data_IF_195435007315
#
_entry.id   IF_195435007315
#
_cell.length_a   1.000
_cell.length_b   1.000
_cell.length_c   1.000
_cell.angle_alpha   90.00
_cell.angle_beta   90.00
_cell.angle_gamma   90.00
#
_symmetry.space_group_name_H-M   'P 1'
#
loop_
_entity.id
_entity.type
_entity.pdbx_description
1 polymer ?
#
# COMPACT_ATOMS: atom_id res chain seq x y z
N UNK A 1 28.45 0.85 -11.23
CA UNK A 1 28.24 0.05 -11.88
C UNK A 1 29.00 -1.05 -12.90
N UNK A 2 28.28 -2.19 -13.18
CA UNK A 2 29.55 -3.31 -13.71
C UNK A 2 28.67 -3.66 -14.93
N UNK A 3 29.80 -3.76 -15.85
CA UNK A 3 29.65 -4.16 -17.46
C UNK A 3 29.30 -5.67 -17.20
N UNK A 4 28.15 -5.74 -17.94
CA UNK A 4 27.82 -7.36 -18.32
C UNK A 4 28.06 -8.19 -19.37
N UNK A 5 27.97 -9.37 -19.64
CA UNK A 5 28.36 -10.08 -20.49
C UNK A 5 27.92 -9.21 -22.28
N UNK A 6 26.54 -9.37 -21.82
CA UNK A 6 25.70 -8.31 -22.95
C UNK A 6 26.22 -7.20 -23.60
N UNK A 7 27.49 -6.88 -22.67
CA UNK A 7 27.83 -5.17 -22.68
C UNK A 7 27.13 -4.38 -22.18
N UNK A 8 26.18 -4.45 -21.66
CA UNK A 8 25.19 -3.17 -20.57
C UNK A 8 26.13 -3.10 -19.51
N UNK A 9 25.98 -1.71 -19.25
CA UNK A 9 25.91 -1.39 -17.92
C UNK A 9 25.11 -1.62 -16.57
N UNK A 10 24.88 -2.19 -15.23
CA UNK A 10 24.04 -2.40 -14.27
C UNK A 10 24.78 -1.85 -13.28
N UNK A 11 23.53 -0.87 -12.78
CA UNK A 11 24.15 -0.53 -11.02
C UNK A 11 24.54 -1.77 -10.00
N UNK A 12 25.54 -1.29 -9.46
CA UNK A 12 25.34 -2.13 -8.23
C UNK A 12 24.96 -1.23 -6.95
N UNK A 13 23.52 -1.74 -6.03
CA UNK A 13 22.82 -0.98 -5.38
C UNK A 13 24.03 -1.10 -4.03
N UNK A 14 23.67 -0.34 -2.99
CA UNK A 14 24.69 -0.44 -1.73
C UNK A 14 23.58 0.42 -0.54
N UNK A 15 23.81 0.04 0.43
CA UNK A 15 23.22 0.72 1.60
C UNK A 15 24.25 2.14 2.10
N UNK A 16 24.12 3.38 2.76
CA UNK A 16 24.91 4.38 2.53
C UNK A 16 23.90 4.79 3.87
N UNK A 17 24.71 5.55 4.60
CA UNK A 17 24.16 6.51 5.97
C UNK A 17 24.37 8.05 5.74
N UNK A 18 23.43 8.73 6.52
CA UNK A 18 23.30 10.09 6.61
C UNK A 18 23.14 10.53 7.56
N UNK A 19 23.88 11.21 8.67
CA UNK A 19 23.28 12.02 9.75
C UNK A 19 23.48 13.32 9.87
N UNK A 20 21.95 13.58 10.47
CA UNK A 20 22.34 15.00 10.68
C UNK A 20 20.89 15.39 11.64
N UNK A 21 20.59 16.82 11.82
CA UNK A 21 19.41 17.47 13.30
C UNK A 21 18.13 17.62 12.23
N UNK A 22 17.89 16.35 11.20
CA UNK A 22 16.43 17.23 10.27
C UNK A 22 15.96 17.67 9.28
N UNK A 23 17.45 18.82 9.33
CA UNK A 23 17.71 19.82 8.02
C UNK A 23 18.93 19.74 7.45
N UNK A 24 19.82 19.45 8.17
CA UNK A 24 21.36 19.46 7.56
C UNK A 24 21.77 17.82 7.90
N UNK A 25 22.67 17.43 6.62
CA UNK A 25 22.60 15.90 6.75
C UNK A 25 24.29 15.92 6.31
N UNK A 26 24.85 14.75 6.72
CA UNK A 26 26.46 14.88 6.44
C UNK A 26 26.61 13.19 6.19
N UNK A 27 26.99 12.78 5.32
CA UNK A 27 27.58 12.15 4.54
C UNK A 27 28.85 10.88 5.28
N UNK A 28 29.26 10.26 6.38
CA UNK A 28 30.13 9.63 6.62
C UNK A 28 30.93 9.27 5.51
N UNK A 29 32.56 9.20 5.47
CA UNK A 29 33.28 9.07 4.77
C UNK A 29 33.30 7.13 4.36
N UNK A 30 33.00 6.35 5.92
CA UNK A 30 32.54 4.97 5.91
C UNK A 30 31.81 4.73 4.36
N UNK A 31 30.68 5.31 3.93
CA UNK A 31 30.04 4.98 2.83
C UNK A 31 30.60 4.26 2.22
N UNK A 32 29.96 3.14 1.33
CA UNK A 32 28.77 2.42 1.71
C UNK A 32 28.95 1.67 2.90
N UNK A 33 27.74 1.45 3.88
CA UNK A 33 27.71 1.18 5.01
C UNK A 33 27.32 -0.72 4.98
N UNK A 34 26.63 -1.19 3.88
CA UNK A 34 26.49 -1.92 3.49
C UNK A 34 26.56 -2.12 2.10
N UNK A 35 27.00 -3.70 1.69
CA UNK A 35 27.11 -3.93 0.39
C UNK A 35 26.84 -5.41 0.12
N UNK A 36 27.00 -5.62 -0.94
CA UNK A 36 26.55 -6.94 -1.76
C UNK A 36 28.16 -8.06 -0.78
N UNK A 37 28.53 -7.66 -0.30
CA UNK A 37 29.61 -8.79 0.57
C UNK A 37 29.04 -8.81 1.92
N UNK A 38 28.45 -8.10 2.04
CA UNK A 38 27.30 -8.49 3.46
C UNK A 38 26.14 -9.24 3.38
N UNK A 39 25.60 -9.50 2.36
CA UNK A 39 24.95 -10.74 1.70
C UNK A 39 25.57 -11.92 1.87
N UNK A 40 24.56 -12.74 2.80
CA UNK A 40 24.93 -14.70 2.50
C UNK A 40 25.36 -15.23 0.88
N UNK A 41 26.20 -16.04 0.87
CA UNK A 41 25.77 -16.52 -0.11
C UNK A 41 24.70 -17.08 -1.11
N UNK A 42 24.81 -16.93 -2.52
CA UNK A 42 23.57 -17.17 -2.77
C UNK A 42 22.47 -16.11 -3.16
N UNK A 43 23.30 -14.78 -3.23
CA UNK A 43 22.42 -13.12 -3.05
C UNK A 43 22.90 -13.13 -4.31
N UNK A 44 22.01 -12.00 -5.75
CA UNK A 44 22.87 -11.46 -6.38
C UNK A 44 23.15 -9.84 -5.61
N UNK A 45 24.13 -9.56 -6.15
CA UNK A 45 24.99 -8.63 -6.20
C UNK A 45 24.43 -7.04 -6.76
N UNK A 46 23.27 -7.05 -7.40
CA UNK A 46 22.74 -6.14 -8.03
C UNK A 46 21.23 -6.17 -7.30
N UNK A 47 19.86 -5.53 -7.50
CA UNK A 47 19.14 -5.58 -7.00
C UNK A 47 18.71 -5.62 -5.47
N UNK A 48 19.58 -5.09 -4.54
CA UNK A 48 20.23 -4.71 -2.91
C UNK A 48 19.61 -3.30 -2.64
N UNK A 49 18.35 -3.12 -2.02
CA UNK A 49 17.46 -1.77 -2.01
C UNK A 49 16.65 -1.39 -0.64
N UNK A 50 16.36 -0.41 -0.47
CA UNK A 50 14.99 -0.26 0.05
C UNK A 50 15.55 -0.43 1.49
N UNK A 51 16.18 0.24 2.42
CA UNK A 51 16.89 -0.07 3.48
C UNK A 51 15.22 0.67 4.34
N UNK A 52 14.79 0.06 5.46
CA UNK A 52 14.40 0.43 6.43
C UNK A 52 14.69 0.25 7.75
N UNK A 53 15.40 1.20 8.26
CA UNK A 53 15.98 1.21 9.84
C UNK A 53 14.94 1.46 11.12
N UNK A 54 15.15 0.52 12.23
CA UNK A 54 14.37 1.12 13.26
C UNK A 54 15.35 0.99 14.70
N UNK A 55 15.52 1.80 15.50
CA UNK A 55 15.92 1.31 16.37
C UNK A 55 15.27 0.87 17.91
N UNK A 56 15.88 -0.45 18.29
CA UNK A 56 15.29 -1.96 19.09
C UNK A 56 15.55 -0.98 20.41
N UNK A 57 14.93 -1.67 21.34
CA UNK A 57 14.23 -1.01 22.73
C UNK A 57 15.93 -1.15 23.91
N UNK A 58 16.58 -2.22 23.24
CA UNK A 58 18.62 -2.43 23.85
C UNK A 58 19.35 -1.57 23.61
N UNK A 59 18.81 -0.75 22.07
CA UNK A 59 19.51 0.78 21.76
C UNK A 59 20.29 0.39 20.39
N UNK A 60 20.80 -1.15 19.96
CA UNK A 60 20.65 -1.77 18.80
C UNK A 60 19.77 -0.93 17.70
N UNK A 61 20.46 -1.34 16.93
CA UNK A 61 20.00 -0.97 15.29
C UNK A 61 19.42 -2.10 14.76
N UNK A 62 18.89 -2.15 13.94
CA UNK A 62 18.27 -2.89 12.85
C UNK A 62 17.61 -2.32 11.73
N UNK A 63 18.06 -3.31 10.84
CA UNK A 63 17.40 -2.60 9.28
C UNK A 63 17.15 -4.11 8.09
N UNK A 64 15.36 -4.06 7.57
CA UNK A 64 15.62 -4.95 6.66
C UNK A 64 15.48 -3.80 5.44
N UNK A 65 16.40 -5.02 4.76
CA UNK A 65 16.37 -4.71 3.01
C UNK A 65 16.17 -5.45 1.87
N UNK A 66 15.26 -5.34 0.87
CA UNK A 66 14.88 -6.46 -0.06
C UNK A 66 16.06 -6.79 -1.05
N UNK A 67 16.60 -7.95 -1.27
CA UNK A 67 17.41 -8.36 -2.19
C UNK A 67 16.65 -9.50 -3.08
N UNK A 68 17.45 -9.88 -4.27
CA UNK A 68 17.33 -10.64 -5.07
C UNK A 68 18.31 -12.21 -4.87
N UNK A 69 17.90 -13.30 -4.35
CA UNK A 69 17.90 -14.43 -4.86
C UNK A 69 18.42 -15.18 -6.36
N UNK A 70 19.73 -16.22 -6.15
CA UNK A 70 19.89 -16.76 -7.34
C UNK A 70 19.22 -17.36 -8.23
N UNK A 71 18.17 -17.38 -7.71
CA UNK A 71 16.87 -18.16 -8.68
C UNK A 71 16.13 -16.84 -9.24
N UNK A 72 16.69 -15.41 -8.62
CA UNK A 72 15.40 -14.57 -9.62
C UNK A 72 14.74 -14.26 -8.84
N UNK A 73 14.12 -14.70 -7.40
CA UNK A 73 13.31 -14.37 -6.57
C UNK A 73 13.78 -13.33 -5.67
N UNK A 74 12.70 -12.28 -5.05
CA UNK A 74 12.45 -11.56 -4.27
C UNK A 74 12.84 -12.42 -2.66
N UNK A 75 13.82 -11.67 -1.98
CA UNK A 75 13.84 -11.55 -0.61
C UNK A 75 14.01 -11.08 0.40
N UNK A 76 13.70 -10.71 1.91
CA UNK A 76 13.54 -9.99 2.66
C UNK A 76 14.59 -10.07 3.78
N UNK A 77 15.81 -9.59 3.83
CA UNK A 77 17.29 -9.19 4.61
C UNK A 77 16.94 -8.52 6.03
N UNK A 78 17.52 -9.34 6.82
CA UNK A 78 17.51 -8.27 8.21
C UNK A 78 19.15 -8.03 8.66
N UNK A 79 19.36 -7.02 9.43
CA UNK A 79 20.61 -6.46 9.15
C UNK A 79 20.85 -5.98 10.61
N UNK A 80 21.26 -6.50 11.77
CA UNK A 80 21.68 -5.38 12.86
C UNK A 80 23.24 -4.81 13.09
N UNK A 81 23.21 -3.55 13.94
CA UNK A 81 24.14 -2.94 14.44
C UNK A 81 24.47 -1.96 15.43
N UNK A 82 25.72 -2.17 16.57
CA UNK A 82 25.50 -1.62 17.56
C UNK A 82 25.64 0.19 17.66
N UNK A 83 26.17 0.76 16.32
CA UNK A 83 26.61 2.08 16.28
C UNK A 83 25.57 2.34 14.89
N UNK A 84 25.49 1.76 14.24
CA UNK A 84 24.61 2.11 12.89
C UNK A 84 25.37 1.94 11.52
N UNK A 85 27.02 1.82 11.98
CA UNK A 85 27.94 1.73 10.86
C UNK A 85 28.70 0.33 10.59
N UNK A 86 28.58 -0.24 11.52
CA UNK A 86 29.01 -1.74 11.60
C UNK A 86 27.99 -2.64 11.66
N UNK A 87 27.26 -3.17 10.38
CA UNK A 87 26.32 -3.78 10.35
C UNK A 87 26.47 -5.54 10.07
N UNK A 88 25.94 -6.38 10.58
CA UNK A 88 26.10 -7.64 10.19
C UNK A 88 24.52 -8.46 9.98
N UNK A 89 24.82 -9.31 9.04
CA UNK A 89 23.75 -10.28 8.56
C UNK A 89 22.81 -10.95 9.53
N UNK A 90 21.65 -10.86 10.23
CA UNK A 90 20.73 -11.85 10.72
C UNK A 90 20.44 -13.10 10.30
N UNK A 91 19.12 -12.94 9.26
CA UNK A 91 18.75 -13.80 8.99
C UNK A 91 18.03 -13.20 7.55
N UNK A 92 17.36 -14.07 7.09
CA UNK A 92 16.09 -14.01 5.67
C UNK A 92 14.74 -14.21 6.55
N UNK A 93 13.92 -12.79 6.35
CA UNK A 93 12.71 -13.05 6.75
C UNK A 93 11.95 -13.60 6.61
N UNK A 94 12.08 -13.40 4.84
CA UNK A 94 10.95 -14.21 4.03
C UNK A 94 11.53 -14.37 2.60
N UNK A 95 10.84 -15.16 1.85
CA UNK A 95 11.83 -15.58 0.39
C UNK A 95 10.35 -15.97 -0.12
N UNK A 96 10.67 -14.95 -1.91
CA UNK A 96 9.61 -15.20 -2.52
C UNK A 96 9.33 -16.53 -3.42
N UNK A 97 10.21 -17.16 -3.68
CA UNK A 97 9.84 -18.40 -4.02
C UNK A 97 9.13 -18.23 -5.26
N UNK A 98 9.17 -17.17 -6.39
CA UNK A 98 8.00 -17.39 -7.08
C UNK A 98 6.79 -17.36 -6.83
N UNK A 99 6.21 -17.24 -6.03
CA UNK A 99 5.04 -17.29 -5.49
C UNK A 99 4.51 -16.12 -5.26
N UNK A 100 5.24 -14.76 -4.82
CA UNK A 100 4.54 -13.43 -4.75
C UNK A 100 5.43 -12.08 -5.78
N UNK A 101 5.14 -12.34 -7.06
CA UNK A 101 5.81 -11.98 -7.73
C UNK A 101 7.74 -12.16 -7.85
N UNK A 102 8.12 -11.29 -8.72
CA UNK A 102 9.72 -11.32 -8.74
C UNK A 102 10.32 -10.70 -7.95
N UNK A 103 11.08 -9.46 -7.65
CA UNK A 103 11.99 -8.96 -7.29
C UNK A 103 10.43 -8.31 -5.85
N UNK A 104 11.13 -7.73 -5.04
CA UNK A 104 10.47 -7.06 -3.92
C UNK A 104 10.90 -5.27 -3.64
N UNK A 105 10.25 -4.61 -3.05
CA UNK A 105 10.56 -3.24 -2.81
C UNK A 105 9.94 -3.06 -1.60
N UNK A 106 10.31 -1.74 -0.99
CA UNK A 106 10.02 -0.84 0.04
C UNK A 106 9.49 -1.86 0.98
N UNK A 107 10.45 -2.87 1.62
CA UNK A 107 9.84 -3.78 2.51
C UNK A 107 10.12 -2.97 4.33
N UNK A 108 9.00 -3.16 5.05
CA UNK A 108 8.92 -2.63 6.51
C UNK A 108 8.59 -3.60 7.07
N UNK A 109 8.88 -3.62 8.44
CA UNK A 109 9.24 -4.71 9.30
C UNK A 109 8.89 -4.55 10.76
N UNK A 110 8.02 -4.89 11.14
CA UNK A 110 7.20 -4.00 12.34
C UNK A 110 6.15 -4.49 13.20
N UNK A 111 6.01 -4.61 14.91
CA UNK A 111 5.17 -5.31 15.72
C UNK A 111 3.85 -4.54 15.17
N UNK A 112 2.33 -5.34 15.41
CA UNK A 112 1.34 -4.32 15.25
C UNK A 112 0.37 -5.30 15.92
N UNK A 113 -0.30 -5.26 17.46
CA UNK A 113 -1.13 -6.18 17.83
C UNK A 113 -0.74 -7.03 18.55
N UNK A 114 0.14 -7.56 18.63
CA UNK A 114 0.57 -8.97 19.13
C UNK A 114 1.66 -9.57 18.05
N UNK A 115 1.15 -8.89 16.92
CA UNK A 115 1.56 -9.93 16.09
C UNK A 115 3.19 -9.24 15.36
N UNK A 116 3.58 -10.11 14.30
CA UNK A 116 4.96 -9.14 13.60
C UNK A 116 4.45 -9.08 12.08
N UNK A 117 4.51 -8.14 11.42
CA UNK A 117 3.99 -7.65 10.15
C UNK A 117 5.93 -7.52 9.40
N UNK A 118 5.43 -8.30 7.95
CA UNK A 118 6.37 -7.64 7.30
C UNK A 118 5.62 -7.61 6.21
N UNK A 119 5.44 -5.89 5.51
CA UNK A 119 4.75 -5.54 4.40
C UNK A 119 6.04 -4.82 3.61
N UNK A 120 5.75 -5.11 2.46
CA UNK A 120 6.67 -4.91 0.94
C UNK A 120 5.87 -4.82 -0.03
N UNK A 121 6.41 -4.45 -1.25
CA UNK A 121 5.94 -4.20 -2.50
C UNK A 121 6.55 -5.63 -3.55
N UNK A 122 5.73 -6.49 -3.88
CA UNK A 122 5.68 -7.58 -5.09
C UNK A 122 5.60 -6.33 -6.74
N UNK A 123 6.87 -6.57 -7.07
CA UNK A 123 7.06 -6.29 -8.59
C UNK A 123 6.59 -8.26 -9.89
N UNK A 124 5.90 -7.85 -10.65
CA UNK A 124 5.58 -8.62 -11.49
C UNK A 124 4.57 -9.62 -10.77
N UNK A 125 4.06 -9.30 -10.40
CA UNK A 125 2.72 -10.29 -9.30
C UNK A 125 2.15 -11.03 -10.41
N UNK A 126 1.48 -12.22 -10.65
CA UNK A 126 0.33 -12.94 -11.55
C UNK A 126 -0.78 -13.12 -10.49
N UNK A 127 -1.64 -12.72 -11.54
CA UNK A 127 -3.35 -12.46 -10.76
C UNK A 127 -3.82 -14.01 -10.08
N UNK A 128 -4.09 -14.23 -9.07
CA UNK A 128 -4.28 -15.03 -7.78
C UNK A 128 -5.12 -15.00 -6.59
N UNK A 129 -6.11 -15.02 -6.62
CA UNK A 129 -7.19 -14.89 -5.51
C UNK A 129 -7.14 -13.57 -5.34
N UNK A 130 -7.34 -13.08 -4.19
CA UNK A 130 -7.16 -11.13 -4.20
C UNK A 130 -5.91 -10.31 -4.75
N UNK A 131 -4.91 -11.40 -4.90
CA UNK A 131 -3.50 -10.48 -5.53
C UNK A 131 -4.01 -10.16 -7.26
N UNK A 132 -3.61 -8.84 -7.68
CA UNK A 132 -4.07 -8.74 -8.60
C UNK A 132 -2.24 -8.91 -9.76
N UNK A 133 -2.59 -8.54 -11.21
CA UNK A 133 -1.30 -8.29 -12.05
C UNK A 133 -0.54 -7.36 -11.74
N UNK A 134 0.97 -7.73 -11.73
CA UNK A 134 1.73 -6.19 -11.96
C UNK A 134 2.18 -5.94 -10.49
N UNK A 135 2.14 -4.45 -9.68
CA UNK A 135 2.86 -3.94 -8.44
C UNK A 135 1.22 -4.45 -7.52
N UNK A 136 1.85 -5.05 -6.42
CA UNK A 136 0.80 -4.91 -5.04
C UNK A 136 1.34 -4.45 -4.12
N UNK A 137 1.00 -4.21 -3.43
CA UNK A 137 1.26 -4.28 -1.77
C UNK A 137 0.91 -5.46 -0.60
N UNK A 138 1.70 -6.58 -0.54
CA UNK A 138 1.25 -7.27 0.50
C UNK A 138 1.84 -7.24 1.58
N UNK A 139 1.18 -7.90 2.77
CA UNK A 139 1.74 -7.66 4.21
C UNK A 139 1.66 -9.19 4.55
N UNK A 140 2.99 -9.76 5.08
CA UNK A 140 2.80 -11.30 5.21
C UNK A 140 2.53 -11.38 7.31
N UNK A 141 1.39 -11.54 7.85
CA UNK A 141 1.52 -11.08 9.26
C UNK A 141 1.95 -12.43 9.69
N UNK A 142 2.23 -12.62 11.74
CA UNK A 142 2.58 -13.41 12.30
C UNK A 142 3.39 -12.96 13.30
N UNK A 143 4.11 -14.42 13.72
CA UNK A 143 5.34 -14.19 14.95
C UNK A 143 6.55 -13.94 14.40
N UNK A 144 7.09 -13.20 14.93
CA UNK A 144 9.05 -13.39 15.43
C UNK A 144 9.58 -13.94 16.36
N UNK A 145 10.73 -14.76 16.48
CA UNK A 145 11.15 -15.17 17.97
C UNK A 145 12.37 -14.63 17.54
N UNK A 146 12.38 -13.50 18.32
CA UNK A 146 14.11 -13.02 18.52
C UNK A 146 15.16 -13.29 18.66
N UNK A 147 15.45 -14.67 19.47
CA UNK A 147 16.13 -15.35 20.20
C UNK A 147 16.79 -16.77 19.02
N UNK A 148 15.82 -16.47 18.13
CA UNK A 148 16.32 -17.40 16.81
C UNK A 148 16.15 -16.59 15.03
N UNK A 149 15.95 -15.77 15.55
CA UNK A 149 15.61 -14.56 14.41
C UNK A 149 14.71 -15.27 13.17
N UNK A 150 13.51 -16.22 14.08
CA UNK A 150 12.56 -16.62 12.86
C UNK A 150 11.56 -16.20 12.82
N UNK A 151 11.25 -15.68 11.54
CA UNK A 151 9.10 -15.26 10.87
C UNK A 151 8.82 -16.46 11.11
N UNK A 152 7.47 -16.56 11.37
CA UNK A 152 7.05 -17.25 11.11
C UNK A 152 5.52 -17.01 10.07
N UNK A 153 5.35 -17.16 8.76
CA UNK A 153 4.31 -15.97 8.15
C UNK A 153 3.08 -17.11 8.85
N UNK A 154 2.02 -16.76 9.15
CA UNK A 154 0.73 -17.40 9.53
C UNK A 154 -0.21 -16.81 8.27
N UNK A 155 -0.35 -15.68 7.86
CA UNK A 155 -1.18 -15.03 6.75
C UNK A 155 -0.57 -14.03 5.76
N UNK A 156 -1.15 -14.23 4.79
CA UNK A 156 -0.89 -12.70 3.70
C UNK A 156 -1.61 -12.51 3.17
N UNK A 157 -1.64 -11.03 3.10
CA UNK A 157 -2.93 -9.97 2.71
C UNK A 157 -2.73 -9.11 1.88
N UNK A 158 -3.47 -9.00 0.30
CA UNK A 158 -3.16 -7.81 -0.19
C UNK A 158 -3.73 -6.43 0.83
N UNK A 159 -2.72 -5.55 0.96
CA UNK A 159 -3.48 -4.06 1.13
C UNK A 159 -4.18 -3.20 0.77
N UNK A 160 -4.26 -3.53 -0.95
CA UNK A 160 -5.47 -2.20 -1.51
C UNK A 160 -5.64 -3.02 -2.43
N UNK A 161 -7.12 -2.99 -3.03
CA UNK A 161 -7.47 -4.22 -3.49
C UNK A 161 -7.85 -2.92 -5.15
N UNK A 162 -7.66 -1.70 -4.94
CA UNK A 162 -7.71 -0.65 -5.82
C UNK A 162 -6.66 -0.37 -6.88
N UNK A 163 -6.36 0.69 -7.51
CA UNK A 163 -5.75 0.84 -8.80
C UNK A 163 -4.26 1.47 -8.53
N UNK A 164 -3.93 2.43 -7.72
CA UNK A 164 -2.69 3.14 -7.58
C UNK A 164 -2.64 3.05 -6.03
N UNK A 165 -1.93 1.67 -5.84
CA UNK A 165 -1.02 1.94 -4.58
C UNK A 165 -0.05 1.69 -4.72
N UNK A 166 1.35 1.48 -4.00
CA UNK A 166 2.40 1.15 -4.27
C UNK A 166 3.14 1.62 -2.82
N UNK A 167 4.85 1.26 -2.61
CA UNK A 167 5.77 1.97 -1.46
C UNK A 167 5.09 2.04 -0.55
N UNK A 168 4.97 1.69 0.02
CA UNK A 168 4.21 1.54 1.46
C UNK A 168 5.54 2.04 2.81
N UNK A 169 4.94 2.48 3.68
CA UNK A 169 6.38 2.63 4.78
C UNK A 169 5.02 3.24 6.00
N UNK A 170 5.12 2.58 6.64
CA UNK A 170 4.67 2.76 8.25
C UNK A 170 5.47 3.65 9.57
N UNK A 171 4.97 4.53 10.16
CA UNK A 171 5.83 4.99 11.22
C UNK A 171 5.02 4.71 12.82
N UNK A 172 5.83 4.22 13.54
CA UNK A 172 5.17 4.39 15.10
C UNK A 172 4.76 6.00 15.58
N UNK A 173 3.80 6.40 15.70
CA UNK A 173 3.42 7.93 16.56
C UNK A 173 3.68 7.62 17.56
N UNK A 174 3.78 9.07 18.52
CA UNK A 174 3.93 9.00 20.00
C UNK A 174 2.94 8.36 20.70
N UNK A 175 1.56 8.56 20.60
CA UNK A 175 0.32 8.02 21.00
C UNK A 175 0.32 6.56 20.85
N UNK A 176 1.68 5.29 20.26
CA UNK A 176 1.39 4.45 19.88
C UNK A 176 0.55 3.94 19.20
N UNK A 177 0.14 4.22 18.06
CA UNK A 177 -0.70 4.07 16.71
C UNK A 177 0.44 4.04 15.60
N UNK A 178 0.29 2.86 15.05
CA UNK A 178 0.75 2.21 13.26
C UNK A 178 0.60 3.57 12.71
N UNK A 179 0.70 4.23 11.69
CA UNK A 179 0.52 5.05 10.54
C UNK A 179 1.42 4.81 9.15
N UNK A 180 0.46 4.32 8.59
CA UNK A 180 1.02 4.20 7.07
C UNK A 180 0.77 5.16 6.13
N UNK A 181 2.06 4.96 5.20
CA UNK A 181 1.50 6.38 4.17
C UNK A 181 2.08 5.52 2.98
N UNK A 182 1.18 5.90 1.72
CA UNK A 182 2.18 5.02 0.22
C UNK A 182 1.89 6.15 -0.65
N UNK A 183 2.42 5.47 -1.58
CA UNK A 183 2.33 6.02 -3.18
C UNK A 183 1.29 5.96 -3.61
N UNK A 184 0.23 7.07 -3.90
CA UNK A 184 -0.95 6.83 -4.51
C UNK A 184 -0.90 7.01 -6.42
N UNK A 185 -0.10 5.72 -6.53
CA UNK A 185 0.12 5.28 -7.81
C UNK A 185 0.88 4.07 -8.17
N UNK A 186 0.96 3.72 -9.04
CA UNK A 186 1.12 2.52 -9.80
C UNK A 186 2.84 2.85 -11.18
N UNK A 187 3.21 1.65 -10.78
CA UNK A 187 4.04 2.18 -12.18
C UNK A 187 3.58 1.38 -13.33
N UNK A 188 2.43 1.27 -13.64
CA UNK A 188 1.92 0.66 -14.49
C UNK A 188 0.79 2.06 -15.19
N UNK A 189 0.90 3.08 -14.64
CA UNK A 189 0.05 4.68 -14.68
C UNK A 189 0.88 5.56 -14.62
N UNK A 190 1.99 5.06 -14.71
CA UNK A 190 3.39 6.37 -14.68
C UNK A 190 2.79 7.49 -15.83
N UNK A 191 2.88 7.00 -17.11
CA UNK A 191 2.70 8.29 -17.84
C UNK A 191 1.54 8.77 -17.92
N UNK A 192 0.51 8.82 -17.45
CA UNK A 192 -0.71 9.05 -17.31
C UNK A 192 -1.03 10.43 -16.14
N UNK A 193 -1.68 11.15 -16.04
CA UNK A 193 -1.87 12.20 -14.95
C UNK A 193 -3.36 13.29 -15.59
N UNK A 194 -3.77 13.25 -14.65
CA UNK A 194 -4.87 14.66 -14.90
C UNK A 194 -5.01 16.00 -15.81
N UNK A 195 -5.66 15.89 -16.28
CA UNK A 195 -5.51 17.14 -17.29
C UNK A 195 -5.34 18.47 -16.14
N UNK A 196 -4.16 19.61 -16.58
CA UNK A 196 -3.73 20.49 -15.97
C UNK A 196 -3.00 20.47 -14.80
N UNK A 197 -2.56 18.97 -14.29
CA UNK A 197 -1.88 18.85 -13.01
C UNK A 197 -0.52 18.88 -13.62
N UNK A 198 0.25 19.21 -12.73
CA UNK A 198 1.93 19.94 -13.29
C UNK A 198 2.34 18.89 -12.29
N UNK A 199 2.37 18.21 -11.29
CA UNK A 199 3.44 17.07 -10.32
C UNK A 199 2.31 15.95 -11.18
N UNK A 200 3.74 14.92 -10.24
CA UNK A 200 2.89 13.07 -10.76
C UNK A 200 3.03 12.79 -9.30
N UNK A 201 2.25 11.78 -8.85
CA UNK A 201 2.31 11.14 -7.67
C UNK A 201 1.94 11.84 -7.01
N UNK A 202 0.86 11.54 -5.67
CA UNK A 202 1.06 11.89 -4.46
C UNK A 202 0.67 10.92 -3.53
N UNK A 203 0.49 11.26 -2.27
CA UNK A 203 0.55 10.37 -1.24
C UNK A 203 -1.05 10.44 -1.03
N UNK A 204 -1.19 8.97 -0.39
CA UNK A 204 -2.69 8.39 0.25
C UNK A 204 -3.32 9.42 1.41
N UNK A 205 -4.54 9.23 2.06
CA UNK A 205 -4.38 10.13 3.24
C UNK A 205 -3.89 8.98 4.07
N UNK A 206 -2.88 9.63 5.35
CA UNK A 206 -2.68 8.43 6.07
C UNK A 206 -3.25 7.50 6.76
N UNK A 207 -3.10 6.17 7.16
CA UNK A 207 -3.71 5.26 7.49
C UNK A 207 -3.60 4.58 9.35
N UNK A 208 -4.25 4.76 10.16
CA UNK A 208 -4.04 3.86 11.23
C UNK A 208 -4.12 2.38 10.88
N UNK A 209 -3.02 1.53 11.17
CA UNK A 209 -3.34 -0.13 11.41
C UNK A 209 -3.76 -0.83 12.16
N UNK A 210 -4.61 -1.80 12.35
CA UNK A 210 -5.08 -2.79 13.69
C UNK A 210 -5.12 -4.10 13.09
N UNK A 211 -4.52 -5.09 13.82
CA UNK A 211 -5.02 -5.85 13.30
C UNK A 211 -6.41 -7.05 13.96
N UNK A 212 -7.47 -7.28 13.04
CA UNK A 212 -8.31 -8.30 13.97
C UNK A 212 -8.62 -9.26 12.97
N UNK A 213 -9.02 -10.57 13.58
CA UNK A 213 -9.14 -11.58 13.22
C UNK A 213 -7.74 -11.82 12.01
N UNK A 214 -6.90 -11.89 12.70
CA UNK A 214 -6.31 -12.29 11.60
C UNK A 214 -5.61 -11.77 10.43
N UNK A 215 -5.94 -10.13 10.43
CA UNK A 215 -5.72 -9.41 8.94
C UNK A 215 -5.67 -7.78 9.65
N UNK A 216 -5.20 -7.05 8.72
CA UNK A 216 -4.93 -5.76 8.88
C UNK A 216 -6.42 -5.04 8.69
N UNK A 217 -6.78 -4.38 9.73
CA UNK A 217 -7.47 -3.02 9.11
C UNK A 217 -7.01 -1.81 8.68
N UNK A 218 -7.58 -0.95 8.27
CA UNK A 218 -7.11 0.37 7.80
C UNK A 218 -7.95 1.46 7.54
N UNK A 219 -7.81 2.62 8.70
CA UNK A 219 -8.85 3.36 8.83
C UNK A 219 -8.30 4.67 8.21
N UNK A 220 -8.36 6.00 7.74
CA UNK A 220 -8.01 7.30 7.56
C UNK A 220 -7.69 7.81 9.33
N UNK A 221 -6.65 8.13 9.25
CA UNK A 221 -6.34 8.39 10.46
C UNK A 221 -7.30 9.53 11.33
N UNK A 222 -7.75 9.47 12.29
CA UNK A 222 -8.57 10.45 13.12
C UNK A 222 -8.49 12.02 13.10
N UNK A 223 -7.41 12.19 12.97
CA UNK A 223 -6.92 13.79 12.84
C UNK A 223 -8.16 14.28 11.42
N UNK A 224 -8.09 13.45 10.18
CA UNK A 224 -9.06 14.29 9.42
C UNK A 224 -10.34 14.27 9.72
N UNK A 225 -10.96 14.05 11.10
CA UNK A 225 -12.21 14.36 11.75
C UNK A 225 -11.80 15.77 11.71
N UNK A 226 -10.76 16.34 12.33
CA UNK A 226 -10.59 17.93 12.96
C UNK A 226 -10.77 19.08 11.48
N UNK A 227 -10.78 18.96 10.16
CA UNK A 227 -10.59 19.05 8.88
C UNK A 227 -11.92 19.40 8.40
N UNK A 228 -13.05 18.89 8.91
CA UNK A 228 -14.62 18.26 8.35
C UNK A 228 -15.10 19.63 8.27
N UNK A 229 -15.46 20.04 6.77
CA UNK A 229 -16.51 21.06 6.88
C UNK A 229 -17.89 21.03 7.47
N UNK A 230 -19.08 21.49 6.37
CA UNK A 230 -20.37 20.68 6.23
C UNK A 230 -20.59 19.61 6.63
N UNK A 231 -21.48 19.37 7.10
CA UNK A 231 -21.85 17.92 7.25
C UNK A 231 -23.77 18.02 5.93
N UNK A 232 -23.70 16.87 5.37
CA UNK A 232 -25.03 16.62 4.51
C UNK A 232 -25.55 15.53 5.14
N UNK A 233 -26.95 14.97 5.73
CA UNK A 233 -27.24 13.77 5.73
C UNK A 233 -28.63 13.60 5.47
N UNK A 234 -28.55 12.13 4.91
CA UNK A 234 -29.76 11.66 4.48
C UNK A 234 -29.88 10.07 5.15
N UNK A 235 -31.25 9.74 5.28
CA UNK A 235 -31.46 8.61 5.89
C UNK A 235 -32.39 7.83 5.29
N UNK A 236 -32.71 6.32 5.26
CA UNK A 236 -33.87 5.95 4.41
C UNK A 236 -34.23 6.09 3.25
N UNK A 237 -33.19 6.47 2.18
CA UNK A 237 -33.01 7.32 0.68
C UNK A 237 -33.56 5.06 0.42
N UNK A 238 -34.46 5.65 -0.36
CA UNK A 238 -34.92 4.23 -1.36
C UNK A 238 -34.94 4.65 -2.50
N UNK A 239 -33.80 4.04 -3.26
CA UNK A 239 -33.18 4.20 -4.64
C UNK A 239 -33.75 3.50 -5.85
N UNK A 240 -34.66 3.66 -6.92
CA UNK A 240 -35.57 3.23 -7.94
C UNK A 240 -34.16 3.68 -8.91
N UNK A 241 -34.02 2.80 -9.75
CA UNK A 241 -32.66 3.87 -11.10
C UNK A 241 -31.84 4.41 -10.27
N UNK A 242 -31.58 5.86 -11.11
CA UNK A 242 -30.47 6.88 -10.55
C UNK A 242 -31.48 7.94 -9.71
N UNK A 243 -30.39 8.22 -9.00
CA UNK A 243 -31.34 9.39 -7.74
C UNK A 243 -30.22 10.19 -7.56
N UNK A 244 -29.75 11.71 -7.48
CA UNK A 244 -29.38 12.51 -6.94
C UNK A 244 -29.46 12.88 -5.84
N UNK A 245 -28.41 12.78 -4.66
CA UNK A 245 -28.86 13.53 -3.80
C UNK A 245 -28.72 14.54 -3.23
N UNK A 246 -29.59 15.62 -2.94
CA UNK A 246 -29.89 17.07 -2.65
C UNK A 246 -28.33 17.67 -1.58
N UNK A 247 -27.94 18.57 -2.03
CA UNK A 247 -26.59 19.12 -1.30
C UNK A 247 -25.43 18.08 -0.74
N UNK A 248 -25.24 17.15 -1.48
CA UNK A 248 -23.72 16.21 -2.09
C UNK A 248 -23.19 17.01 -3.32
N UNK A 249 -22.51 17.92 -3.01
CA UNK A 249 -22.11 18.16 -4.29
C UNK A 249 -20.46 19.06 -4.12
N UNK A 250 -19.73 18.87 -4.99
CA UNK A 250 -18.58 19.08 -4.95
C UNK A 250 -17.20 18.02 -5.09
N UNK A 251 -15.96 18.18 -5.01
CA UNK A 251 -14.56 17.30 -5.57
C UNK A 251 -13.85 16.72 -4.18
N UNK A 252 -14.04 17.65 -3.08
CA UNK A 252 -13.49 17.17 -1.61
C UNK A 252 -14.43 17.04 -1.16
N UNK A 253 -14.45 15.30 0.10
CA UNK A 253 -15.76 15.26 0.23
C UNK A 253 -14.93 13.95 1.14
N UNK A 254 -15.66 13.46 2.50
CA UNK A 254 -15.54 12.43 3.18
C UNK A 254 -17.02 11.70 3.38
N UNK A 255 -17.39 10.83 3.07
CA UNK A 255 -18.47 10.12 2.49
C UNK A 255 -18.47 8.89 3.41
N UNK A 256 -19.64 8.91 3.89
CA UNK A 256 -19.84 7.01 4.94
C UNK A 256 -21.21 6.83 4.31
N UNK A 257 -21.57 5.79 3.87
CA UNK A 257 -22.74 5.17 2.81
C UNK A 257 -22.78 3.86 3.75
N UNK A 258 -24.14 3.86 3.85
CA UNK A 258 -24.45 2.40 5.10
C UNK A 258 -25.62 1.79 3.42
N UNK A 259 -25.60 0.58 2.69
CA UNK A 259 -26.17 0.21 2.10
C UNK A 259 -26.92 -0.76 2.80
N UNK A 260 -28.42 -0.91 2.77
CA UNK A 260 -29.09 -1.88 3.69
C UNK A 260 -29.35 -3.02 3.48
N UNK A 261 -29.56 -4.38 3.66
CA UNK A 261 -30.11 -5.22 2.88
C UNK A 261 -31.26 -5.41 2.08
N UNK A 262 -31.36 -5.76 1.08
CA UNK A 262 -32.49 -6.00 0.14
C UNK A 262 -32.17 -6.52 -0.98
N UNK A 263 -33.41 -6.48 -1.97
CA UNK A 263 -33.77 -7.09 -3.26
C UNK A 263 -32.93 -6.37 -4.02
N UNK A 264 -31.89 -6.66 -4.14
CA UNK A 264 -30.78 -5.84 -5.63
C UNK A 264 -29.85 -6.76 -6.00
N UNK A 265 -29.80 -6.38 -7.05
CA UNK A 265 -28.91 -7.04 -7.96
C UNK A 265 -27.36 -6.50 -7.95
N UNK A 266 -27.29 -5.15 -7.97
CA UNK A 266 -25.91 -4.25 -8.05
C UNK A 266 -26.45 -2.70 -7.50
N UNK A 267 -26.07 -2.52 -6.90
CA UNK A 267 -25.84 -1.08 -6.36
C UNK A 267 -24.79 -0.07 -6.82
N UNK A 268 -24.82 1.02 -7.04
CA UNK A 268 -23.84 1.88 -7.85
C UNK A 268 -23.58 3.14 -7.22
N UNK A 269 -22.57 3.71 -6.91
CA UNK A 269 -22.54 5.43 -6.61
C UNK A 269 -20.93 5.52 -7.75
N UNK A 270 -22.29 6.81 -8.72
CA UNK A 270 -21.17 7.27 -9.26
C UNK A 270 -20.98 8.80 -8.61
N UNK A 271 -19.59 8.91 -8.37
CA UNK A 271 -18.59 9.85 -7.88
C UNK A 271 -17.44 10.51 -8.94
N UNK A 272 -17.23 12.07 -8.30
CA UNK A 272 -16.31 13.31 -9.29
C UNK A 272 -17.47 13.13 -10.67
N UNK A 273 -18.86 13.09 -10.95
CA UNK A 273 -19.55 13.36 -12.11
C UNK A 273 -19.82 14.51 -12.05
N UNK A 274 -20.16 15.01 -13.39
CA UNK A 274 -20.77 15.55 -14.23
C UNK A 274 -21.79 14.75 -15.37
N UNK A 275 -21.86 15.44 -16.40
CA UNK A 275 -22.81 15.26 -17.36
C UNK A 275 -21.78 14.31 -18.29
N UNK A 276 -20.87 14.16 -18.34
CA UNK A 276 -19.65 13.44 -19.61
C UNK A 276 -18.94 12.23 -18.57
N UNK A 277 -18.56 12.31 -17.80
CA UNK A 277 -17.64 12.02 -16.96
C UNK A 277 -18.05 11.47 -15.46
N UNK A 278 -17.65 9.95 -14.89
CA UNK A 278 -17.65 9.97 -13.44
C UNK A 278 -16.87 8.58 -12.77
N UNK A 279 -16.54 8.76 -11.66
CA UNK A 279 -15.89 7.29 -11.20
C UNK A 279 -17.00 6.51 -10.49
N UNK A 280 -17.23 5.06 -10.74
CA UNK A 280 -18.76 4.47 -10.39
C UNK A 280 -18.04 3.40 -9.70
N UNK A 281 -18.04 2.90 -8.21
CA UNK A 281 -17.97 2.08 -7.01
C UNK A 281 -19.15 1.24 -7.16
N UNK A 282 -19.20 -0.28 -7.71
CA UNK A 282 -20.51 -0.72 -7.46
C UNK A 282 -19.80 -1.80 -6.85
N UNK A 283 -21.17 -2.69 -6.17
CA UNK A 283 -21.29 -3.65 -5.43
C UNK A 283 -21.90 -4.70 -6.25
N UNK A 284 -21.67 -5.73 -6.18
CA UNK A 284 -22.73 -7.09 -6.28
C UNK A 284 -22.82 -7.88 -5.22
N UNK A 285 -24.03 -8.00 -4.45
CA UNK A 285 -24.05 -9.18 -3.31
C UNK A 285 -24.28 -10.46 -3.59
N UNK A 286 -24.26 -10.93 -4.77
CA UNK A 286 -24.19 -12.17 -5.14
C UNK A 286 -22.72 -12.43 -4.96
N UNK A 287 -21.90 -12.04 -5.49
CA UNK A 287 -20.59 -12.38 -5.92
C UNK A 287 -19.70 -11.98 -4.24
N UNK A 288 -19.98 -10.92 -3.73
CA UNK A 288 -19.72 -10.13 -3.04
C UNK A 288 -18.33 -9.14 -3.29
N UNK A 289 -19.00 -9.01 -4.55
CA UNK A 289 -17.32 -8.54 -4.77
C UNK A 289 -18.17 -6.71 -5.48
N UNK A 290 -16.90 -5.67 -4.55
CA UNK A 290 -17.00 -4.15 -4.70
C UNK A 290 -15.87 -4.00 -6.18
N UNK A 291 -16.22 -2.96 -6.67
CA UNK A 291 -15.75 -2.71 -8.12
C UNK A 291 -15.62 -1.37 -8.24
N UNK A 292 -14.18 -0.72 -8.18
CA UNK A 292 -14.13 0.47 -8.66
C UNK A 292 -13.68 0.47 -10.37
N UNK A 293 -14.14 1.42 -10.90
CA UNK A 293 -14.55 1.70 -12.19
C UNK A 293 -13.84 3.06 -12.82
N UNK A 294 -12.66 3.51 -13.39
CA UNK A 294 -12.81 5.17 -13.63
C UNK A 294 -12.99 5.22 -15.10
N UNK A 295 -13.26 4.26 -15.72
CA UNK A 295 -13.10 4.22 -17.55
C UNK A 295 -13.68 5.47 -17.78
N UNK A 296 -14.83 6.21 -16.95
CA UNK A 296 -15.59 7.48 -17.55
C UNK A 296 -15.13 8.57 -16.88
N UNK A 297 -13.64 8.35 -16.42
CA UNK A 297 -13.09 9.22 -15.31
C UNK A 297 -12.58 10.51 -16.00
N UNK A 298 -12.57 10.32 -17.64
CA UNK A 298 -11.82 11.77 -18.50
C UNK A 298 -10.38 11.10 -18.84
N UNK A 299 -9.38 9.56 -18.32
CA UNK A 299 -8.47 9.44 -19.05
C UNK A 299 -9.18 8.20 -20.48
N UNK A 300 -8.39 8.42 -21.34
CA UNK A 300 -8.49 7.60 -22.56
C UNK A 300 -7.16 6.36 -23.00
N UNK A 301 -5.91 6.96 -21.95
CA UNK A 301 -4.78 6.08 -21.81
C UNK A 301 -4.75 4.78 -22.14
N UNK A 302 -4.02 3.93 -22.22
CA UNK A 302 -4.04 2.57 -22.00
C UNK A 302 -3.40 1.97 -20.62
N UNK A 303 -4.13 2.52 -19.62
CA UNK A 303 -3.54 2.10 -18.69
C UNK A 303 -5.01 1.28 -17.67
N UNK A 304 -4.94 1.20 -16.37
CA UNK A 304 -5.93 0.12 -15.88
C UNK A 304 -6.72 1.43 -15.21
N UNK A 305 -7.86 0.79 -15.66
CA UNK A 305 -9.29 1.52 -15.78
C UNK A 305 -10.50 1.41 -14.04
N UNK A 306 -10.13 -0.53 -14.43
CA UNK A 306 -11.05 -1.22 -13.37
C UNK A 306 -10.25 -2.23 -12.70
N UNK A 307 -10.90 -2.08 -10.82
CA UNK A 307 -10.32 -3.28 -10.06
C UNK A 307 -11.30 -3.55 -9.60
N UNK A 308 -11.32 -4.74 -9.41
CA UNK A 308 -12.53 -5.42 -7.93
C UNK A 308 -11.69 -6.37 -6.95
N UNK A 309 -12.57 -6.13 -5.35
CA UNK A 309 -12.41 -7.06 -4.19
C UNK A 309 -13.37 -7.62 -3.75
N UNK A 310 -13.61 -8.64 -3.39
CA UNK A 310 -13.88 -8.90 -2.37
C UNK A 310 -14.42 -8.57 -1.22
N UNK A 311 -15.71 -7.53 -0.38
CA UNK A 311 -16.16 -7.29 0.34
C UNK A 311 -17.66 -8.37 0.46
N UNK A 312 -17.40 -9.12 2.14
CA UNK A 312 -18.97 -9.54 2.77
C UNK A 312 -19.49 -8.55 3.43
N UNK A 313 -21.00 -8.15 2.98
CA UNK A 313 -21.57 -8.06 4.00
C UNK A 313 -21.76 -8.22 5.45
N UNK A 314 -21.95 -6.95 5.95
CA UNK A 314 -21.62 -7.84 7.76
C UNK A 314 -23.47 -8.03 7.83
N UNK A 315 -23.62 -8.71 8.44
CA UNK A 315 -25.57 -9.00 8.41
C UNK A 315 -26.52 -8.21 7.64
N UNK A 316 -26.12 -8.71 6.26
CA UNK A 316 -26.64 -8.39 5.04
C UNK A 316 -25.97 -6.71 4.59
N UNK A 317 -25.53 -5.88 5.54
CA UNK A 317 -25.25 -4.39 5.31
C UNK A 317 -23.90 -4.20 4.47
N UNK A 318 -23.26 -3.22 3.79
CA UNK A 318 -22.47 -2.94 3.41
C UNK A 318 -22.33 -1.41 3.80
N UNK A 319 -20.96 -1.08 4.49
CA UNK A 319 -20.46 0.19 5.01
C UNK A 319 -19.12 0.24 4.22
N UNK A 320 -19.15 2.17 3.44
CA UNK A 320 -18.34 2.45 3.05
C UNK A 320 -18.27 3.76 3.63
N UNK A 321 -16.66 4.36 3.70
CA UNK A 321 -16.18 5.52 3.86
C UNK A 321 -15.22 5.62 2.40
N UNK A 322 -15.74 6.95 1.91
CA UNK A 322 -14.93 6.52 0.85
C UNK A 322 -14.52 8.39 1.05
N UNK A 323 -13.37 8.98 0.81
CA UNK A 323 -12.54 9.86 0.65
C UNK A 323 -12.35 9.97 -0.67
N UNK A 324 -12.85 11.34 -1.05
CA UNK A 324 -13.10 12.06 -2.47
C UNK A 324 -12.04 13.22 -2.42
N UNK A 325 -11.24 13.22 -3.29
CA UNK A 325 -10.22 14.94 -3.29
C UNK A 325 -10.40 14.44 -5.04
N UNK A 326 -9.46 16.30 -5.14
CA UNK A 326 -9.52 16.52 -6.67
C UNK A 326 -9.23 15.52 -7.63
N UNK A 327 -7.78 14.72 -7.37
CA UNK A 327 -7.61 13.77 -7.97
C UNK A 327 -7.76 12.51 -7.61
N UNK A 328 -8.09 12.44 -6.60
CA UNK A 328 -8.01 10.68 -5.98
C UNK A 328 -9.65 10.02 -5.58
N UNK A 329 -9.96 9.13 -5.23
CA UNK A 329 -10.59 8.57 -4.48
C UNK A 329 -10.10 7.27 -3.64
N UNK A 330 -10.74 6.89 -2.09
CA UNK A 330 -9.85 6.02 -1.40
C UNK A 330 -11.04 5.89 -0.56
N UNK A 331 -11.42 4.37 -1.41
CA UNK A 331 -12.49 3.96 -0.60
C UNK A 331 -11.88 2.81 0.98
N UNK A 332 -12.76 2.64 1.90
CA UNK A 332 -12.27 1.74 2.88
C UNK A 332 -13.93 1.00 3.39
N UNK A 333 -14.06 -0.28 3.18
CA UNK A 333 -15.15 -1.21 2.93
C UNK A 333 -15.60 -1.69 4.98
N UNK A 334 -16.13 -1.67 5.66
CA UNK A 334 -16.27 -2.28 6.52
C UNK A 334 -15.40 -2.27 7.46
N UNK A 335 -15.05 -0.94 8.08
CA UNK A 335 -14.40 0.18 8.71
C UNK A 335 -12.64 -0.65 8.44
N UNK A 336 -12.70 -0.57 6.93
CA UNK A 336 -11.53 -0.48 6.67
C UNK A 336 -10.65 -2.32 6.68
N UNK A 337 -11.46 -3.14 6.78
CA UNK A 337 -11.38 -4.59 6.35
C UNK A 337 -10.68 -4.67 4.89
N UNK A 338 -11.71 -3.66 4.26
CA UNK A 338 -11.07 -3.45 2.19
C UNK A 338 -10.98 -2.13 2.03
N UNK A 339 -9.63 -2.29 1.65
CA UNK A 339 -9.73 -0.68 1.07
C UNK A 339 -9.50 -1.00 -0.65
N UNK A 340 -9.82 0.02 -1.24
CA UNK A 340 -9.40 0.69 -2.99
C UNK A 340 -9.15 1.80 -2.99
N UNK A 341 -8.06 2.25 -3.37
CA UNK A 341 -7.64 3.72 -4.02
C UNK A 341 -7.26 3.61 -5.42
N UNK A 342 -7.50 4.94 -5.89
CA UNK A 342 -7.38 5.04 -7.50
C UNK A 342 -6.93 6.72 -7.75
N UNK A 343 -5.95 7.17 -8.60
CA UNK A 343 -6.17 8.30 -9.16
C UNK A 343 -7.26 8.30 -10.39
N UNK A 344 -8.35 9.41 -10.24
CA UNK A 344 -9.41 9.73 -11.05
C UNK A 344 -8.59 11.37 -12.09
N UNK A 345 -9.39 11.25 -13.12
CA UNK A 345 -9.14 12.13 -13.85
C UNK A 345 -10.18 13.03 -14.67
N UNK A 346 -11.11 13.06 -14.16
CA UNK A 346 -11.96 13.64 -13.99
C UNK A 346 -11.60 15.36 -14.13
N UNK A 347 -12.40 15.96 -15.66
CA UNK A 347 -11.48 17.64 -14.92
C UNK A 347 -12.01 18.59 -14.26
#
# INVERSE_FOLDING_TARGET
AEKQPNGEMRDIQTQSIAIGDGLNYEKPACNPVLTQKDLPEGFSKFDFRDPKIWREADGTYSVVTVCLAEDGSGAAALFQSKDGFDWHFVTVLERCNNQYGKMWECPDFFPLDGKQVLMLGPMEMLPKGEFHNGHNVIAFIGSYDEATHTFTKENVQLMDGGIDFYATQTTLAPDGRRIMTAWLQTWSDTEDKPQGCKWFGQTICPRELHIKDGRILQTPVRELDAVHGKRTFHENVTVQGETSLEGIKGRVADLTVTVQPGEYRSFTLKLAADADHHTSLTYDPYTSQLTLDRSYAGSRADIVHRRSCKVRSQNGALKLRILLDKNSIEVFANDGEQTMTAWIYTP
#
